data_IF_134446723741
#
_entry.id   IF_134446723741
#
_cell.length_a   1.000
_cell.length_b   1.000
_cell.length_c   1.000
_cell.angle_alpha   90.00
_cell.angle_beta   90.00
_cell.angle_gamma   90.00
#
_symmetry.space_group_name_H-M   'P 1'
#
loop_
_entity.id
_entity.type
_entity.pdbx_description
1 polymer ?
#
# COMPACT_ATOMS: atom_id res chain seq x y z
N UNK A 1 13.47 16.13 12.77
CA UNK A 1 11.61 16.47 12.11
C UNK A 1 11.99 17.49 10.85
N UNK A 2 12.71 18.00 11.20
CA UNK A 2 13.23 18.71 9.80
C UNK A 2 13.78 18.03 8.65
N UNK A 3 15.09 17.33 8.85
CA UNK A 3 15.46 16.21 7.60
C UNK A 3 14.38 15.62 6.82
N UNK A 4 13.10 15.32 7.59
CA UNK A 4 12.27 14.32 7.14
C UNK A 4 10.99 14.78 6.10
N UNK A 5 10.46 16.53 6.92
CA UNK A 5 10.07 17.37 6.10
C UNK A 5 10.37 18.25 4.96
N UNK A 6 11.95 18.70 5.41
CA UNK A 6 12.52 18.95 4.05
C UNK A 6 12.43 17.88 2.49
N UNK A 7 12.88 16.65 3.16
CA UNK A 7 13.16 15.95 2.18
C UNK A 7 11.71 15.11 1.38
N UNK A 8 10.49 15.90 1.99
CA UNK A 8 9.01 15.76 1.92
C UNK A 8 8.72 16.87 0.63
N UNK A 9 9.37 18.20 1.68
CA UNK A 9 9.13 19.43 0.88
C UNK A 9 9.96 19.22 -0.81
N UNK A 10 11.25 18.86 -0.97
CA UNK A 10 12.20 18.95 -1.83
C UNK A 10 11.46 17.96 -3.00
N UNK A 11 11.07 16.59 -2.42
CA UNK A 11 10.54 15.58 -3.27
C UNK A 11 9.44 16.50 -4.11
N UNK A 12 8.36 17.39 -3.31
CA UNK A 12 6.88 17.47 -3.65
C UNK A 12 7.14 18.53 -5.12
N UNK A 13 7.98 19.53 -4.22
CA UNK A 13 8.66 20.72 -5.27
C UNK A 13 8.66 20.72 -6.44
N UNK A 14 9.80 19.40 -6.50
CA UNK A 14 10.90 19.42 -7.90
C UNK A 14 9.66 18.07 -8.62
N UNK A 15 8.55 17.02 -8.09
CA UNK A 15 8.19 16.37 -8.91
C UNK A 15 6.81 16.33 -9.21
N UNK A 16 6.46 17.76 -8.62
CA UNK A 16 4.74 17.97 -8.64
C UNK A 16 3.67 17.04 -9.83
N UNK A 17 4.50 17.72 -11.36
CA UNK A 17 3.84 17.41 -12.03
C UNK A 17 4.07 15.86 -12.57
N UNK A 18 4.76 15.18 -12.15
CA UNK A 18 4.76 13.85 -12.70
C UNK A 18 4.41 13.13 -11.59
N UNK A 19 4.12 13.73 -10.27
CA UNK A 19 3.12 13.12 -9.29
C UNK A 19 1.75 13.24 -9.58
N UNK A 20 1.47 14.06 -10.59
CA UNK A 20 0.22 14.57 -11.22
C UNK A 20 -0.16 13.64 -12.24
N UNK A 21 0.73 13.55 -13.31
CA UNK A 21 0.69 12.24 -14.14
C UNK A 21 0.58 10.82 -13.74
N UNK A 22 1.19 10.79 -12.98
CA UNK A 22 1.59 9.21 -12.43
C UNK A 22 -0.09 8.78 -11.51
N UNK A 23 -0.58 9.95 -11.00
CA UNK A 23 -2.12 9.64 -10.05
C UNK A 23 -2.91 9.82 -10.91
N UNK A 24 -3.13 10.61 -12.29
CA UNK A 24 -3.68 10.57 -13.75
C UNK A 24 -3.69 9.29 -14.00
N UNK A 25 -2.83 9.35 -14.46
CA UNK A 25 -2.67 7.52 -15.50
C UNK A 25 -3.17 6.30 -14.61
N UNK A 26 -2.92 6.51 -13.56
CA UNK A 26 -3.46 4.90 -12.02
C UNK A 26 -4.82 5.71 -12.26
N UNK A 27 -5.71 6.84 -12.31
CA UNK A 27 -7.04 6.90 -12.36
C UNK A 27 -7.56 6.17 -13.77
N UNK A 28 -6.93 6.34 -14.49
CA UNK A 28 -7.43 6.25 -16.11
C UNK A 28 -7.03 4.67 -16.24
N UNK A 29 -6.31 4.02 -16.07
CA UNK A 29 -6.23 2.54 -16.02
C UNK A 29 -7.04 1.89 -14.45
N UNK A 30 -7.27 2.35 -13.62
CA UNK A 30 -8.36 1.38 -12.56
C UNK A 30 -9.97 2.05 -13.39
N UNK A 31 -10.05 3.06 -13.97
CA UNK A 31 -11.54 3.03 -14.95
C UNK A 31 -11.44 2.53 -15.69
N UNK A 32 -10.77 2.02 -16.69
CA UNK A 32 -10.35 1.34 -17.55
C UNK A 32 -10.20 -0.04 -17.15
N UNK A 33 -9.75 -0.70 -16.15
CA UNK A 33 -10.40 -1.72 -15.92
C UNK A 33 -11.54 -1.87 -15.18
N UNK A 34 -12.07 -1.11 -14.58
CA UNK A 34 -13.48 -1.66 -13.64
C UNK A 34 -14.42 -1.73 -15.39
N UNK A 35 -14.06 -0.59 -16.31
CA UNK A 35 -15.43 -0.45 -17.56
C UNK A 35 -15.06 -1.11 -18.10
N UNK A 36 -13.93 -1.51 -18.42
CA UNK A 36 -13.15 -2.60 -20.12
C UNK A 36 -12.02 -3.20 -19.75
N UNK A 37 -12.06 -4.49 -19.13
CA UNK A 37 -10.94 -5.19 -18.64
C UNK A 37 -10.33 -5.82 -19.54
N UNK A 38 -9.75 -4.89 -20.67
CA UNK A 38 -9.28 -5.74 -21.98
C UNK A 38 -7.76 -6.51 -21.16
N UNK A 39 -7.27 -7.31 -21.79
CA UNK A 39 -5.61 -8.03 -21.57
C UNK A 39 -4.40 -6.99 -21.68
N UNK A 40 -5.11 -6.25 -22.73
CA UNK A 40 -3.78 -5.05 -22.88
C UNK A 40 -3.93 -3.99 -21.55
N UNK A 41 -5.23 -3.63 -21.18
CA UNK A 41 -4.98 -2.86 -19.59
C UNK A 41 -5.12 -3.58 -18.23
N UNK A 42 -5.25 -4.47 -18.45
CA UNK A 42 -4.46 -5.56 -17.50
C UNK A 42 -3.29 -5.33 -17.09
N UNK A 43 -2.72 -5.82 -18.55
CA UNK A 43 -0.72 -5.75 -18.56
C UNK A 43 -0.14 -4.76 -18.18
N UNK A 44 -0.84 -3.16 -19.13
CA UNK A 44 -0.60 -1.93 -18.64
C UNK A 44 -0.89 -1.47 -17.09
N UNK A 45 -1.73 -2.00 -16.52
CA UNK A 45 -1.56 -1.87 -14.81
C UNK A 45 -0.74 -2.58 -14.20
N UNK A 46 -0.47 -3.77 -14.59
CA UNK A 46 0.94 -4.53 -13.75
C UNK A 46 2.24 -3.39 -14.07
N UNK A 47 2.17 -2.80 -15.50
CA UNK A 47 3.45 -2.81 -15.63
C UNK A 47 3.40 -0.94 -14.79
N UNK A 48 2.65 -0.56 -14.71
CA UNK A 48 2.00 0.56 -14.03
C UNK A 48 2.46 0.45 -12.51
N UNK A 49 2.10 -0.18 -11.89
CA UNK A 49 2.25 -0.76 -10.57
C UNK A 49 4.06 -1.13 -10.43
N UNK A 50 4.56 -1.68 -11.48
CA UNK A 50 6.07 -1.69 -11.54
C UNK A 50 6.68 -0.68 -11.20
N UNK A 51 5.83 0.59 -12.49
CA UNK A 51 6.78 1.88 -12.08
C UNK A 51 6.26 2.50 -11.02
N UNK A 52 5.30 2.25 -10.11
CA UNK A 52 5.08 2.96 -9.06
C UNK A 52 5.74 2.49 -7.95
N UNK A 53 6.19 1.20 -7.99
CA UNK A 53 7.29 0.59 -6.86
C UNK A 53 8.81 1.29 -7.45
N UNK A 54 9.49 1.01 -8.41
CA UNK A 54 10.36 1.66 -9.49
C UNK A 54 10.48 3.61 -8.71
N UNK A 55 9.03 3.92 -8.93
CA UNK A 55 9.59 5.46 -8.59
C UNK A 55 9.42 5.39 -7.07
N UNK A 56 9.11 4.96 -6.69
CA UNK A 56 9.28 4.91 -4.85
C UNK A 56 10.36 4.61 -4.75
N UNK A 57 11.33 3.75 -5.11
CA UNK A 57 12.49 3.16 -4.66
C UNK A 57 13.51 3.88 -4.94
N UNK A 58 13.67 4.89 -6.29
CA UNK A 58 14.63 5.15 -7.27
C UNK A 58 14.17 6.77 -7.15
N UNK A 59 13.72 7.31 -7.21
CA UNK A 59 13.05 8.56 -7.23
C UNK A 59 13.25 9.15 -5.83
N UNK A 60 11.86 8.38 -5.43
CA UNK A 60 11.60 9.05 -3.29
C UNK A 60 12.75 8.92 -2.63
N UNK A 61 13.00 7.11 -2.81
CA UNK A 61 14.22 6.82 -1.55
C UNK A 61 15.10 7.04 -1.95
N UNK A 62 15.83 6.38 -2.83
CA UNK A 62 17.00 6.58 -3.47
C UNK A 62 17.95 7.72 -3.73
N UNK A 63 16.84 8.92 -4.13
CA UNK A 63 16.96 10.13 -4.66
C UNK A 63 17.02 11.29 -3.40
N UNK A 64 15.85 11.92 -3.96
CA UNK A 64 15.13 12.98 -2.58
C UNK A 64 15.58 12.03 -0.99
N UNK A 65 15.26 11.13 -0.42
CA UNK A 65 15.54 10.27 0.66
C UNK A 65 16.83 9.70 0.94
N UNK A 66 17.75 10.55 -0.09
CA UNK A 66 19.40 9.75 0.59
C UNK A 66 19.79 9.98 1.69
N UNK A 67 19.27 11.01 2.68
CA UNK A 67 20.10 11.09 3.54
C UNK A 67 19.22 11.00 4.81
N UNK A 68 18.49 10.69 4.85
CA UNK A 68 17.50 9.64 5.52
C UNK A 68 18.10 8.33 6.00
N UNK A 69 17.93 8.10 7.62
CA UNK A 69 18.67 7.42 8.31
C UNK A 69 17.58 5.69 7.44
N UNK A 70 18.67 4.43 7.47
CA UNK A 70 17.64 3.26 6.62
C UNK A 70 17.15 3.48 5.15
N UNK A 71 17.37 4.38 4.67
CA UNK A 71 16.79 4.53 3.26
C UNK A 71 17.10 3.32 2.02
N UNK A 72 18.95 3.01 2.45
CA UNK A 72 18.66 1.57 1.16
C UNK A 72 18.09 0.70 1.72
N UNK A 73 17.77 0.12 3.41
CA UNK A 73 16.84 -0.84 3.77
C UNK A 73 15.49 -0.44 2.46
N UNK A 74 14.91 0.52 2.59
CA UNK A 74 13.86 1.12 2.18
C UNK A 74 13.94 0.41 0.81
N UNK A 75 14.97 1.13 -0.45
CA UNK A 75 15.28 0.76 -1.63
C UNK A 75 14.74 -0.29 -1.93
N UNK A 76 15.62 -1.51 -1.13
CA UNK A 76 15.55 -2.66 -1.56
C UNK A 76 13.76 -2.90 -1.15
N UNK A 77 13.67 -2.79 -0.40
CA UNK A 77 12.31 -3.59 -0.07
C UNK A 77 10.93 -2.72 -1.11
N UNK A 78 11.34 -1.97 -1.93
CA UNK A 78 10.94 -1.43 -3.28
C UNK A 78 11.17 -1.94 -4.62
N UNK A 79 12.44 -1.62 -4.00
CA UNK A 79 12.54 -3.20 -5.28
C UNK A 79 12.55 -4.53 -5.85
N UNK A 80 12.06 -5.54 -4.38
CA UNK A 80 11.92 -6.96 -4.15
C UNK A 80 10.30 -6.48 -5.00
N UNK A 81 9.60 -5.65 -4.27
CA UNK A 81 8.28 -5.40 -4.26
C UNK A 81 8.29 -5.41 -6.13
N UNK A 82 9.17 -4.43 -6.88
CA UNK A 82 8.91 -4.07 -8.22
C UNK A 82 9.21 -5.09 -9.13
N UNK A 83 10.31 -6.51 -8.46
CA UNK A 83 11.14 -7.74 -9.24
C UNK A 83 9.45 -8.32 -8.75
N UNK A 84 8.84 -8.54 -8.12
CA UNK A 84 8.14 -9.72 -7.69
C UNK A 84 7.09 -8.84 -8.73
N UNK A 85 6.72 -7.86 -9.45
CA UNK A 85 5.71 -7.30 -10.08
C UNK A 85 6.17 -7.63 -11.51
N UNK A 86 7.26 -7.52 -11.95
CA UNK A 86 8.09 -7.42 -12.95
C UNK A 86 7.84 -9.60 -13.50
N UNK A 87 8.12 -9.96 -12.75
CA UNK A 87 7.80 -11.59 -12.64
C UNK A 87 6.42 -11.90 -12.76
N UNK A 88 5.75 -11.02 -12.53
CA UNK A 88 4.07 -11.17 -12.25
C UNK A 88 3.61 -10.84 -13.97
N UNK A 89 4.07 -9.50 -14.15
CA UNK A 89 4.07 -8.94 -15.76
C UNK A 89 4.38 -10.13 -17.14
N UNK A 90 5.54 -10.96 -16.42
CA UNK A 90 6.59 -12.02 -17.36
C UNK A 90 5.61 -13.19 -17.43
N UNK A 91 4.99 -13.51 -16.34
CA UNK A 91 4.25 -15.09 -16.25
C UNK A 91 3.13 -15.04 -16.56
N UNK A 92 2.54 -13.91 -16.02
CA UNK A 92 0.55 -13.73 -16.03
C UNK A 92 0.35 -14.16 -14.32
N UNK A 93 1.25 -13.94 -13.44
CA UNK A 93 0.48 -15.57 -12.17
C UNK A 93 -0.54 -14.68 -11.90
N UNK A 94 -0.70 -13.49 -11.88
CA UNK A 94 -2.29 -13.05 -11.73
C UNK A 94 -3.21 -12.76 -12.16
N UNK A 95 -4.76 -12.87 -12.66
CA UNK A 95 -5.64 -12.91 -13.62
C UNK A 95 -5.79 -11.61 -13.79
N UNK A 96 -5.60 -10.74 -12.85
CA UNK A 96 -6.48 -9.46 -12.99
C UNK A 96 -7.87 -9.54 -13.03
N UNK A 97 -8.33 -10.11 -12.43
CA UNK A 97 -9.93 -10.80 -12.47
C UNK A 97 -10.54 -9.67 -10.95
N UNK A 98 -11.53 -9.08 -11.57
CA UNK A 98 -12.40 -8.60 -10.68
C UNK A 98 -13.22 -9.12 -9.48
N UNK A 99 -12.65 -8.94 -8.67
CA UNK A 99 -13.34 -9.63 -6.79
C UNK A 99 -14.53 -8.66 -6.64
N UNK A 100 -15.63 -9.20 -7.13
CA UNK A 100 -16.92 -8.27 -6.64
C UNK A 100 -17.18 -8.29 -4.47
N UNK A 101 -17.04 -9.31 -3.96
CA UNK A 101 -17.03 -9.48 -2.92
C UNK A 101 -16.68 -8.38 -1.69
N UNK A 102 -15.37 -7.49 -2.36
CA UNK A 102 -15.00 -6.46 -1.58
C UNK A 102 -14.64 -5.18 -2.24
N UNK A 103 -15.61 -4.85 -3.48
CA UNK A 103 -15.58 -3.83 -4.04
C UNK A 103 -15.58 -2.49 -3.57
N UNK A 104 -16.76 -2.33 -2.45
CA UNK A 104 -16.57 -1.38 -1.88
C UNK A 104 -15.57 -0.86 -0.95
N UNK A 105 -14.82 -2.01 -0.64
CA UNK A 105 -13.66 -1.66 0.48
C UNK A 105 -12.44 -1.29 -0.48
N UNK A 106 -12.58 -1.89 -1.47
CA UNK A 106 -11.84 -2.07 -2.18
C UNK A 106 -10.81 -0.78 -2.85
N UNK A 107 -12.29 0.16 -3.41
CA UNK A 107 -12.36 0.99 -3.60
C UNK A 107 -12.88 2.21 -2.56
N UNK A 108 -12.40 2.43 -1.13
CA UNK A 108 -12.64 2.97 -0.39
C UNK A 108 -10.76 2.96 -0.56
N UNK A 109 -10.58 1.90 -0.61
CA UNK A 109 -8.92 1.85 -0.03
C UNK A 109 -8.09 2.66 -1.22
N UNK A 110 -8.66 2.75 -2.97
CA UNK A 110 -7.63 2.99 -3.93
C UNK A 110 -8.23 4.70 -3.72
N UNK A 111 -9.14 5.16 -2.97
CA UNK A 111 -9.49 6.49 -2.91
C UNK A 111 -8.96 7.35 -1.50
N UNK A 112 -8.69 6.41 -0.75
CA UNK A 112 -8.12 6.97 0.29
C UNK A 112 -6.83 7.97 0.16
N UNK A 113 -5.60 7.24 -0.49
CA UNK A 113 -4.55 7.85 -1.32
C UNK A 113 -4.86 9.95 -1.69
N UNK A 114 -6.08 9.85 -2.08
CA UNK A 114 -6.42 11.56 -2.56
C UNK A 114 -6.72 12.28 -1.48
N UNK A 115 -6.84 11.61 -0.22
CA UNK A 115 -7.21 12.20 1.25
C UNK A 115 -6.05 12.78 1.50
N UNK A 116 -4.82 12.13 1.66
CA UNK A 116 -3.29 12.46 2.22
C UNK A 116 -3.10 14.00 2.17
N UNK A 117 -2.89 14.79 0.99
CA UNK A 117 -2.81 16.08 0.84
C UNK A 117 -4.37 16.80 1.68
N UNK A 118 -5.43 16.41 1.75
CA UNK A 118 -6.24 17.00 2.22
C UNK A 118 -6.25 17.23 3.95
N UNK A 119 -5.95 15.82 4.57
CA UNK A 119 -5.72 15.51 5.82
C UNK A 119 -4.02 16.62 6.19
N UNK A 120 -3.53 16.77 5.28
CA UNK A 120 -2.35 17.42 5.40
C UNK A 120 -2.31 18.68 5.48
N UNK A 121 -3.20 19.60 4.79
CA UNK A 121 -4.16 20.62 4.74
C UNK A 121 -4.80 21.20 6.16
N UNK A 122 -5.99 20.30 6.05
CA UNK A 122 -7.14 20.46 7.45
C UNK A 122 -5.96 20.61 8.68
N UNK A 123 -4.58 20.33 9.15
CA UNK A 123 -3.98 20.44 10.22
C UNK A 123 -3.05 21.82 9.92
N UNK A 124 -3.07 22.50 9.25
CA UNK A 124 -2.17 23.58 8.81
C UNK A 124 -0.72 23.55 8.16
N UNK A 125 -0.77 22.35 7.44
CA UNK A 125 0.56 22.35 6.69
C UNK A 125 0.30 22.45 5.15
N UNK A 126 1.18 23.48 4.72
CA UNK A 126 1.27 23.88 3.11
C UNK A 126 2.14 23.45 2.51
N UNK A 127 1.71 23.29 1.00
CA UNK A 127 2.73 22.94 -0.20
C UNK A 127 4.54 24.05 -0.30
N UNK A 128 5.00 23.15 -0.54
CA UNK A 128 5.67 21.47 -0.61
C UNK A 128 5.28 20.61 0.56
N UNK A 129 5.64 21.02 1.79
CA UNK A 129 5.46 20.60 2.85
C UNK A 129 4.20 19.65 3.27
N UNK A 130 3.72 18.39 2.71
CA UNK A 130 2.42 17.96 2.92
C UNK A 130 2.41 16.53 2.25
N UNK A 131 2.02 15.36 2.61
CA UNK A 131 1.58 14.33 2.46
C UNK A 131 0.67 13.88 0.69
N UNK A 132 1.71 13.61 -0.12
CA UNK A 132 0.70 13.88 -1.76
C UNK A 132 0.50 12.06 -1.70
N UNK A 133 -0.21 11.77 -2.68
CA UNK A 133 -1.07 10.78 -3.47
C UNK A 133 0.27 9.83 -4.10
N UNK A 134 1.48 10.43 -4.14
CA UNK A 134 2.51 9.60 -5.08
C UNK A 134 3.83 9.38 -3.96
N UNK A 135 3.27 9.02 -2.69
CA UNK A 135 4.22 8.55 -1.43
C UNK A 135 3.95 7.19 -1.20
N UNK A 136 5.56 6.64 -0.16
CA UNK A 136 5.06 5.22 0.02
C UNK A 136 4.07 4.63 0.29
N UNK A 137 3.27 5.16 1.48
CA UNK A 137 2.16 4.85 2.34
C UNK A 137 0.37 5.01 1.68
N UNK A 138 0.79 5.99 0.94
CA UNK A 138 -0.66 6.22 -0.33
C UNK A 138 -0.41 5.04 -1.22
N UNK A 139 0.99 5.00 -2.12
CA UNK A 139 1.47 3.98 -2.99
C UNK A 139 0.99 2.43 -2.47
N UNK A 140 1.39 2.00 -1.47
CA UNK A 140 0.80 0.73 0.19
C UNK A 140 -0.59 1.01 -0.10
N UNK A 141 -1.29 1.39 -0.02
CA UNK A 141 -2.85 2.11 0.23
C UNK A 141 -3.50 1.79 -1.00
N UNK A 142 -3.00 2.69 -2.04
CA UNK A 142 -3.47 2.32 -3.52
C UNK A 142 -2.95 0.62 -3.52
N UNK A 143 -2.58 0.01 -3.48
CA UNK A 143 -2.23 -1.26 -3.83
C UNK A 143 -3.03 -2.65 -2.92
N UNK A 144 -2.98 -2.54 -1.93
CA UNK A 144 -4.03 -2.68 -0.76
C UNK A 144 -5.49 -3.03 -1.68
N UNK A 145 -5.58 -2.06 -1.88
CA UNK A 145 -7.14 -1.95 -2.51
C UNK A 145 -7.31 -2.44 -4.04
N UNK A 146 -6.45 -1.80 -4.63
CA UNK A 146 -6.15 -2.60 -6.11
C UNK A 146 -5.74 -3.73 -6.02
N UNK A 147 -5.43 -4.61 -5.04
CA UNK A 147 -5.13 -6.48 -5.10
C UNK A 147 -6.70 -6.51 -4.55
N UNK A 148 -6.91 -6.04 -3.55
CA UNK A 148 -8.63 -6.20 -2.96
C UNK A 148 -9.72 -6.43 -4.47
N UNK A 149 -9.57 -5.18 -5.13
CA UNK A 149 -10.17 -5.49 -6.32
C UNK A 149 -10.19 -6.05 -7.19
N UNK A 150 -9.02 -6.77 -7.81
CA UNK A 150 -8.62 -7.26 -8.86
C UNK A 150 -8.00 -8.65 -8.65
N UNK A 151 -7.84 -9.29 -7.74
CA UNK A 151 -6.70 -10.13 -7.46
C UNK A 151 -7.37 -11.29 -6.72
N UNK A 152 -7.84 -12.44 -7.63
CA UNK A 152 -8.27 -13.47 -6.97
C UNK A 152 -7.33 -14.48 -6.35
N UNK A 153 -5.92 -14.14 -6.51
CA UNK A 153 -5.05 -15.37 -6.21
C UNK A 153 -3.88 -14.20 -5.58
N UNK A 154 -3.82 -14.23 -5.10
CA UNK A 154 -2.60 -12.98 -4.04
C UNK A 154 -1.45 -13.67 -3.60
N UNK A 155 -0.21 -12.94 -4.49
CA UNK A 155 1.07 -13.28 -3.76
C UNK A 155 1.46 -12.96 -2.95
N UNK A 156 1.58 -14.00 -1.31
CA UNK A 156 1.65 -13.84 0.01
C UNK A 156 3.00 -13.09 0.15
N UNK A 157 3.74 -12.99 -0.29
CA UNK A 157 5.25 -11.97 -0.31
C UNK A 157 4.75 -10.51 -0.48
N UNK A 158 4.21 -10.09 -1.60
CA UNK A 158 3.34 -8.69 -1.90
C UNK A 158 2.75 -8.54 -0.16
N UNK A 159 1.62 -9.13 0.14
CA UNK A 159 1.20 -9.19 1.09
C UNK A 159 1.80 -9.12 2.66
N UNK A 160 3.00 -9.62 2.55
CA UNK A 160 3.71 -9.52 3.82
C UNK A 160 4.95 -8.02 3.56
N UNK A 161 5.31 -7.86 2.64
CA UNK A 161 5.72 -6.47 2.53
C UNK A 161 5.02 -4.87 2.30
N UNK A 162 3.69 -5.51 2.10
CA UNK A 162 2.88 -3.78 2.45
C UNK A 162 2.52 -4.51 4.00
N UNK A 163 2.20 -5.43 4.18
CA UNK A 163 2.13 -5.73 5.81
C UNK A 163 3.65 -4.71 6.96
N UNK A 164 4.64 -5.26 6.11
CA UNK A 164 6.11 -4.61 6.94
C UNK A 164 5.87 -3.41 6.52
N UNK A 165 5.32 -2.67 5.36
CA UNK A 165 5.56 -0.98 5.15
C UNK A 165 4.06 -0.35 6.19
N UNK A 166 2.98 -1.15 6.59
CA UNK A 166 2.22 -0.18 7.27
C UNK A 166 2.87 -0.15 8.27
N UNK A 167 3.43 -1.44 9.61
CA UNK A 167 4.05 -1.16 10.49
C UNK A 167 5.66 -0.33 10.36
N UNK A 168 5.62 0.04 9.58
CA UNK A 168 7.13 0.82 8.90
C UNK A 168 5.95 2.51 9.07
N UNK A 169 5.01 2.48 8.67
CA UNK A 169 4.53 3.59 8.54
C UNK A 169 4.10 4.37 9.34
N UNK A 170 3.00 2.99 10.56
CA UNK A 170 2.56 3.00 11.94
C UNK A 170 3.48 3.70 13.00
N UNK A 171 5.05 3.44 12.51
CA UNK A 171 5.94 4.68 13.37
C UNK A 171 6.25 6.03 13.12
N UNK A 172 5.68 6.18 11.94
CA UNK A 172 6.32 7.59 11.58
C UNK A 172 5.15 8.36 11.72
N UNK A 173 3.39 8.19 12.15
CA UNK A 173 2.49 8.76 12.71
C UNK A 173 3.25 9.27 14.02
N UNK A 174 4.12 9.13 15.17
CA UNK A 174 4.56 9.56 16.28
C UNK A 174 6.02 10.14 16.00
N UNK A 175 7.01 9.39 15.02
CA UNK A 175 8.14 9.78 14.83
C UNK A 175 8.33 11.47 14.14
N UNK A 176 7.13 11.73 13.43
CA UNK A 176 7.39 12.40 11.91
C UNK A 176 6.06 13.82 12.30
N UNK A 177 5.01 12.78 12.91
CA UNK A 177 3.97 13.82 12.92
C UNK A 177 3.02 13.55 11.74
N UNK A 178 2.54 12.14 11.33
CA UNK A 178 1.75 11.99 9.98
C UNK A 178 0.74 11.05 9.66
N UNK A 179 -0.43 11.73 10.90
CA UNK A 179 -1.44 10.75 10.99
C UNK A 179 -2.31 10.57 9.74
N UNK A 180 -1.97 10.87 8.72
CA UNK A 180 -2.60 10.00 7.39
C UNK A 180 -1.83 8.77 7.16
N UNK A 181 -0.83 8.38 8.01
CA UNK A 181 -0.13 7.28 7.46
C UNK A 181 -0.96 5.90 8.26
N UNK A 182 -2.04 6.95 9.16
CA UNK A 182 -2.96 6.02 10.48
C UNK A 182 -3.87 4.93 9.19
N UNK A 183 -4.08 6.06 7.95
CA UNK A 183 -5.14 5.20 7.12
C UNK A 183 -4.89 4.00 6.67
N UNK A 184 -3.17 4.24 6.36
CA UNK A 184 -2.90 3.07 5.67
C UNK A 184 -2.75 1.13 7.04
N UNK A 185 -2.61 1.90 8.41
CA UNK A 185 -2.54 1.04 9.63
C UNK A 185 -3.77 0.40 9.91
N UNK A 186 -4.83 1.70 9.79
CA UNK A 186 -6.31 1.25 9.92
C UNK A 186 -6.93 0.02 8.30
N UNK A 187 -6.17 0.34 7.17
CA UNK A 187 -6.34 -0.81 5.97
C UNK A 187 -5.49 -1.92 5.99
N UNK A 188 -4.96 -1.66 6.69
CA UNK A 188 -4.03 -3.22 6.39
C UNK A 188 -4.30 -4.40 7.58
N UNK A 189 -5.67 -4.18 8.50
CA UNK A 189 -5.72 -4.94 9.23
C UNK A 189 -6.95 -5.86 8.59
N UNK A 190 -7.93 -5.40 8.31
CA UNK A 190 -9.19 -5.66 7.43
C UNK A 190 -8.34 -6.49 5.93
N UNK A 191 -7.74 -5.84 5.59
CA UNK A 191 -6.80 -6.46 4.61
C UNK A 191 -6.23 -8.10 5.10
N UNK A 192 -4.91 -7.79 5.62
CA UNK A 192 -4.95 -9.02 5.90
C UNK A 192 -5.71 -10.18 6.12
N UNK A 193 -6.66 -9.88 6.77
CA UNK A 193 -7.92 -11.33 7.22
C UNK A 193 -8.44 -11.58 5.95
N UNK A 194 -8.26 -10.43 4.82
CA UNK A 194 -9.16 -11.05 3.64
C UNK A 194 -8.27 -11.84 2.63
N UNK A 195 -7.21 -10.85 2.62
CA UNK A 195 -6.16 -11.74 1.85
C UNK A 195 -5.66 -13.47 2.37
N UNK A 196 -5.40 -13.45 3.71
CA UNK A 196 -4.98 -14.66 4.34
C UNK A 196 -5.90 -15.71 4.26
N UNK A 197 -7.66 -15.38 4.66
CA UNK A 197 -8.84 -15.83 4.64
C UNK A 197 -8.65 -16.52 2.99
N UNK A 198 -9.02 -15.76 1.64
CA UNK A 198 -8.76 -16.12 0.80
C UNK A 198 -7.34 -17.61 0.07
N UNK A 199 -6.83 -17.25 0.50
CA UNK A 199 -5.31 -18.26 0.34
C UNK A 199 -5.93 -19.20 1.41
N UNK A 200 -6.34 -19.35 2.63
CA UNK A 200 -6.20 -20.47 3.79
C UNK A 200 -7.43 -21.25 2.41
N UNK A 201 -8.87 -20.36 2.06
CA UNK A 201 -9.97 -20.88 1.39
C UNK A 201 -9.86 -21.75 0.17
N UNK A 202 -8.22 -21.18 -0.49
CA UNK A 202 -8.25 -21.74 -1.88
C UNK A 202 -6.77 -23.04 -1.92
N UNK A 203 -6.17 -23.11 -0.21
CA UNK A 203 -4.86 -23.70 -0.33
C UNK A 203 -5.03 -24.95 0.56
N UNK A 204 -5.95 -24.62 1.70
CA UNK A 204 -6.19 -25.27 2.61
C UNK A 204 -7.60 -26.84 2.54
N UNK A 205 -7.34 -27.93 1.81
CA UNK A 205 -7.98 -29.11 1.82
C UNK A 205 -8.61 -29.90 3.34
N UNK A 206 -9.46 -29.86 3.16
CA UNK A 206 -10.51 -30.40 4.21
C UNK A 206 -9.29 -31.95 5.36
N UNK A 207 -8.03 -31.81 4.65
CA UNK A 207 -6.88 -33.15 5.09
C UNK A 207 -5.85 -32.63 5.47
N UNK A 208 -5.54 -30.93 5.17
CA UNK A 208 -4.40 -30.15 5.27
C UNK A 208 -4.55 -29.83 6.81
N UNK A 209 -3.16 -30.46 6.84
CA UNK A 209 -2.79 -29.18 8.60
C UNK A 209 -2.13 -27.91 8.43
N UNK A 210 -2.67 -27.42 8.83
CA UNK A 210 -3.70 -26.81 10.47
C UNK A 210 -5.32 -26.95 9.64
N UNK A 211 -6.09 -27.71 10.31
CA UNK A 211 -8.02 -27.75 9.36
C UNK A 211 -8.44 -26.35 9.52
N UNK A 212 -9.14 -26.26 8.62
CA UNK A 212 -9.83 -24.93 8.57
C UNK A 212 -10.15 -24.15 9.25
N UNK A 213 -10.86 -24.25 10.70
CA UNK A 213 -11.11 -23.94 12.09
C UNK A 213 -10.08 -23.76 12.70
N UNK A 214 -8.75 -24.27 12.78
CA UNK A 214 -7.67 -23.56 13.06
C UNK A 214 -6.93 -22.86 12.65
N UNK A 215 -6.81 -22.57 11.56
CA UNK A 215 -6.69 -21.49 10.34
C UNK A 215 -7.50 -20.76 10.70
N UNK A 216 -8.31 -20.52 10.47
CA UNK A 216 -9.61 -19.22 10.82
C UNK A 216 -9.20 -18.89 12.05
N UNK A 217 -8.90 -19.40 13.10
CA UNK A 217 -8.81 -18.94 14.21
C UNK A 217 -7.55 -17.79 14.36
N UNK A 218 -6.37 -18.57 14.05
CA UNK A 218 -5.04 -18.03 13.61
C UNK A 218 -5.01 -16.60 12.92
N UNK A 219 -5.63 -16.67 11.74
CA UNK A 219 -6.30 -15.36 10.94
C UNK A 219 -6.83 -14.37 12.43
N UNK A 220 -7.78 -14.89 12.84
CA UNK A 220 -8.87 -14.01 13.85
C UNK A 220 -7.64 -13.20 14.68
N UNK A 221 -7.21 -13.98 15.56
CA UNK A 221 -5.82 -13.93 16.42
C UNK A 221 -4.88 -12.83 15.62
N UNK A 222 -4.02 -12.79 14.12
CA UNK A 222 -3.34 -12.36 13.63
C UNK A 222 -3.31 -10.50 13.55
N UNK A 223 -5.33 -10.83 13.07
CA UNK A 223 -5.48 -9.43 12.76
C UNK A 223 -5.91 -9.04 13.66
N UNK A 224 -6.69 -9.75 14.48
CA UNK A 224 -6.50 -8.69 15.95
C UNK A 224 -5.70 -8.26 17.00
N UNK A 225 -4.49 -9.22 16.81
CA UNK A 225 -3.30 -8.27 17.24
C UNK A 225 -2.18 -7.34 16.65
N UNK A 226 -2.80 -7.64 15.22
CA UNK A 226 -1.96 -6.66 14.56
C UNK A 226 -2.86 -4.78 14.48
N UNK A 227 -3.84 -5.39 14.86
CA UNK A 227 -5.01 -4.36 15.16
C UNK A 227 -4.84 -3.16 16.14
N UNK A 228 -4.62 -4.50 17.67
CA UNK A 228 -4.52 -3.66 18.91
C UNK A 228 -2.77 -3.47 18.63
N UNK A 229 -2.15 -3.76 18.16
CA UNK A 229 -0.53 -3.16 18.15
C UNK A 229 -0.83 -1.95 17.56
N UNK A 230 -1.87 -1.61 16.08
CA UNK A 230 -1.56 -0.54 15.89
C UNK A 230 -2.50 0.59 16.71
N UNK A 231 -3.46 -0.10 17.43
CA UNK A 231 -4.04 0.70 18.23
C UNK A 231 -3.14 1.21 19.40
N UNK A 232 -2.53 0.64 20.45
CA UNK A 232 -1.91 0.79 20.98
C UNK A 232 -0.56 1.59 20.30
N UNK A 233 0.31 1.74 19.14
CA UNK A 233 0.90 2.59 18.74
C UNK A 233 0.46 4.20 18.23
N UNK A 234 -1.37 3.99 18.39
CA UNK A 234 -2.19 5.46 17.95
C UNK A 234 -2.27 6.08 19.39
N UNK A 235 -2.34 5.40 20.32
CA UNK A 235 -2.80 5.43 21.66
C UNK A 235 -1.92 5.78 22.55
N UNK A 236 -0.84 5.33 22.53
CA UNK A 236 0.63 5.69 23.10
C UNK A 236 0.57 6.91 23.29
N UNK A 237 1.02 7.85 22.25
CA UNK A 237 1.07 9.07 22.05
C UNK A 237 -0.07 10.35 22.81
N UNK A 238 -1.17 9.92 23.01
CA UNK A 238 -2.07 10.54 23.51
C UNK A 238 -2.37 10.99 24.91
N UNK A 239 -1.87 9.56 25.96
CA UNK A 239 -1.60 9.38 27.43
C UNK A 239 -0.29 10.01 27.50
N UNK A 240 0.34 10.55 26.93
CA UNK A 240 2.02 11.53 27.73
C UNK A 240 1.20 12.93 27.30
#
# INVERSE_FOLDING_TARGET
MELFWDTIADYNRNTWVAQGAISLLGAVLVTLLFNRPSPAVKRAMKCYIVMLNLWIALVYYLYFCHQRPYNYATVLIWLIMAAIWIYDVATGYTAFERNRKHERLSTLFMLLPLTFPLISAARGMHYPMMASPVMPSSVALFTIGFMLAFSQRVNLFIVLFLCHWALVGASKIYAYNIPEDALLACAIVPAIYIFLREYVTSNVSAHSKPDPRTANILLITLSAGTGILFAALMIHPLLR
#
